data_IF_239099082707
#
_entry.id   IF_239099082707
#
_cell.length_a   1.000
_cell.length_b   1.000
_cell.length_c   1.000
_cell.angle_alpha   90.00
_cell.angle_beta   90.00
_cell.angle_gamma   90.00
#
_symmetry.space_group_name_H-M   'P 1'
#
loop_
_entity.id
_entity.type
_entity.pdbx_description
1 polymer ?
#
# COMPACT_ATOMS: atom_id res chain seq x y z
N UNK A 1 7.72 -7.25 5.23
CA UNK A 1 7.47 -6.70 5.63
C UNK A 1 6.04 -7.75 6.34
N UNK A 2 5.29 -7.55 7.56
CA UNK A 2 4.76 -8.71 8.23
C UNK A 2 3.29 -8.36 7.78
N UNK A 3 2.45 -9.55 7.14
CA UNK A 3 1.39 -9.64 7.12
C UNK A 3 0.41 -9.04 7.79
N UNK A 4 -0.28 -8.13 6.81
CA UNK A 4 -1.67 -7.68 7.92
C UNK A 4 -3.14 -8.48 6.87
N UNK A 5 -4.54 -8.19 8.03
CA UNK A 5 -5.32 -8.77 7.61
C UNK A 5 -6.52 -7.37 7.67
N UNK A 6 -6.55 -6.93 6.88
CA UNK A 6 -7.48 -5.75 6.65
C UNK A 6 -9.03 -6.30 6.42
N UNK A 7 -9.73 -5.60 6.65
CA UNK A 7 -11.38 -5.72 5.76
C UNK A 7 -11.07 -4.91 4.70
N UNK A 8 -10.14 -3.81 4.49
CA UNK A 8 -10.52 -2.90 3.26
C UNK A 8 -9.22 -3.41 2.39
N UNK A 9 -9.50 -4.33 1.16
CA UNK A 9 -8.12 -4.82 0.33
C UNK A 9 -8.21 -3.88 -1.12
N UNK A 10 -9.65 -3.30 -1.50
CA UNK A 10 -9.28 -3.17 -2.66
C UNK A 10 -8.32 -2.37 -3.13
N UNK A 11 -7.69 -2.74 -4.68
CA UNK A 11 -6.63 -2.02 -5.35
C UNK A 11 -5.26 -2.36 -4.65
N UNK A 12 -5.15 -3.27 -3.94
CA UNK A 12 -4.08 -3.69 -3.43
C UNK A 12 -2.99 -3.71 -4.49
N UNK A 13 -3.84 -4.72 -5.30
CA UNK A 13 -2.39 -4.77 -6.64
C UNK A 13 -2.06 -3.84 -7.54
N UNK A 14 -3.08 -2.86 -8.10
CA UNK A 14 -3.47 -1.86 -8.73
C UNK A 14 -2.00 -0.80 -8.02
N UNK A 15 -2.33 -1.00 -6.73
CA UNK A 15 -1.71 -0.01 -5.40
C UNK A 15 0.18 -0.13 -5.69
N UNK A 16 0.75 -1.82 -5.99
CA UNK A 16 1.78 -2.52 -5.08
C UNK A 16 2.09 -2.04 -6.49
N UNK A 17 1.78 -2.09 -7.83
CA UNK A 17 2.51 -2.35 -9.23
C UNK A 17 2.91 -0.57 -9.30
N UNK A 18 1.75 0.57 -9.11
CA UNK A 18 2.11 2.10 -9.08
C UNK A 18 2.99 2.25 -8.18
N UNK A 19 3.34 1.86 -6.78
CA UNK A 19 4.37 1.31 -5.58
C UNK A 19 5.90 1.33 -6.24
N UNK A 20 6.32 0.46 -7.12
CA UNK A 20 7.20 -0.25 -7.93
C UNK A 20 7.73 0.62 -8.66
N UNK A 21 6.77 0.47 -9.60
CA UNK A 21 7.14 1.95 -10.54
C UNK A 21 7.60 3.22 -10.13
N UNK A 22 6.60 4.07 -9.38
CA UNK A 22 7.14 5.05 -8.53
C UNK A 22 8.24 5.46 -7.94
N UNK A 23 9.05 4.14 -6.88
CA UNK A 23 9.44 3.82 -6.22
C UNK A 23 11.53 3.28 -7.02
N UNK A 24 11.00 2.75 -7.89
CA UNK A 24 12.19 2.37 -8.62
C UNK A 24 13.34 3.07 -9.01
N UNK A 25 13.07 4.57 -9.48
CA UNK A 25 13.71 5.48 -10.00
C UNK A 25 14.87 5.96 -8.27
N UNK A 26 14.58 5.63 -7.51
CA UNK A 26 15.07 6.16 -6.27
C UNK A 26 16.28 4.97 -5.74
N UNK A 27 16.13 3.78 -6.14
CA UNK A 27 16.53 2.39 -5.37
C UNK A 27 17.38 2.43 -6.50
N UNK A 28 18.51 1.60 -5.96
CA UNK A 28 19.53 0.67 -6.65
C UNK A 28 19.42 -0.50 -7.57
N UNK A 29 18.48 -0.85 -6.74
CA UNK A 29 18.21 -2.88 -7.89
C UNK A 29 16.66 -2.96 -7.05
N UNK A 30 16.26 -3.82 -7.51
CA UNK A 30 14.63 -4.38 -7.49
C UNK A 30 14.59 -4.88 -5.58
N UNK A 31 15.53 -5.51 -5.44
CA UNK A 31 14.62 -6.16 -3.87
C UNK A 31 14.90 -4.68 -3.33
N UNK A 32 15.53 -3.75 -2.90
CA UNK A 32 15.38 -2.66 -2.70
C UNK A 32 14.10 -2.23 -2.58
N UNK A 33 13.91 -1.57 -3.72
CA UNK A 33 12.66 -1.15 -4.56
C UNK A 33 10.96 -1.99 -3.64
N UNK A 34 11.39 -3.43 -3.98
CA UNK A 34 10.08 -4.17 -4.03
C UNK A 34 10.06 -4.34 -2.18
N UNK A 35 11.31 -3.98 -1.34
CA UNK A 35 10.89 -3.87 -0.30
C UNK A 35 10.18 -2.74 0.89
N UNK A 36 10.68 -1.93 0.01
CA UNK A 36 10.22 -0.31 0.15
C UNK A 36 9.05 -0.47 0.06
N UNK A 37 8.54 -0.47 -1.60
CA UNK A 37 7.04 -0.72 -1.72
C UNK A 37 6.21 -1.34 -0.78
N UNK A 38 6.63 -2.79 -0.39
CA UNK A 38 5.93 -3.83 0.37
C UNK A 38 5.70 -3.42 1.69
N UNK A 39 6.36 -2.05 2.58
CA UNK A 39 6.66 -1.86 3.55
C UNK A 39 5.45 -0.77 3.31
N UNK A 40 5.82 0.34 2.74
CA UNK A 40 4.61 1.56 2.36
C UNK A 40 2.81 0.89 2.38
N UNK A 41 2.81 0.23 1.17
CA UNK A 41 1.99 -1.04 1.24
C UNK A 41 1.28 -1.71 2.08
N UNK A 42 2.21 -2.29 3.04
CA UNK A 42 1.83 -2.90 4.53
C UNK A 42 0.80 -1.68 5.76
N UNK A 43 1.38 -0.34 5.28
CA UNK A 43 1.27 0.95 6.06
C UNK A 43 0.01 1.19 5.88
N UNK A 44 0.25 1.30 4.49
CA UNK A 44 -1.43 1.37 3.98
C UNK A 44 -2.86 1.01 4.13
N UNK A 45 -2.50 -0.71 4.23
CA UNK A 45 -3.50 -1.93 4.53
C UNK A 45 -3.26 -1.38 5.96
N UNK A 46 -2.56 -1.19 6.67
CA UNK A 46 -2.72 -1.06 8.26
C UNK A 46 -3.90 -0.09 8.59
N UNK A 47 -4.08 1.31 8.04
CA UNK A 47 -4.86 2.21 7.78
C UNK A 47 -6.26 2.11 6.99
N UNK A 48 -6.41 1.27 6.44
CA UNK A 48 -7.33 0.94 5.62
C UNK A 48 -8.42 0.89 6.12
N UNK A 49 -8.85 0.83 7.34
CA UNK A 49 -10.09 0.85 7.99
C UNK A 49 -10.46 1.57 8.72
N UNK A 50 -9.90 2.78 8.76
CA UNK A 50 -9.71 4.08 9.03
C UNK A 50 -10.89 4.97 8.15
N UNK A 51 -10.80 4.75 7.23
CA UNK A 51 -11.61 5.27 5.76
C UNK A 51 -12.96 4.86 6.04
N UNK A 52 -14.28 5.90 5.49
CA UNK A 52 -15.58 5.19 5.89
C UNK A 52 -16.05 5.74 4.26
N UNK A 53 -15.52 5.22 3.24
CA UNK A 53 -15.63 4.80 1.78
C UNK A 53 -16.23 3.43 0.98
N UNK A 54 -17.59 4.35 0.75
CA UNK A 54 -18.41 2.85 0.47
C UNK A 54 -18.87 1.96 1.03
N UNK A 55 -19.53 0.70 0.81
CA UNK A 55 -20.86 -0.18 1.47
C UNK A 55 -19.96 -1.61 1.24
N UNK A 56 -18.66 -2.08 0.80
CA UNK A 56 -18.18 -3.41 -0.14
C UNK A 56 -16.86 -3.34 1.06
N UNK A 57 -16.15 -4.04 0.21
CA UNK A 57 -14.43 -3.97 0.42
C UNK A 57 -14.20 -2.49 -0.01
N UNK A 58 -13.47 -2.16 1.06
CA UNK A 58 -12.97 -0.42 0.53
C UNK A 58 -11.87 -0.51 0.24
N UNK A 59 -10.76 0.86 -0.11
CA UNK A 59 -10.01 0.73 -0.70
C UNK A 59 -8.63 0.87 0.33
N UNK A 60 -7.10 0.87 0.17
CA UNK A 60 -6.16 0.95 1.05
C UNK A 60 -6.12 2.49 0.80
N UNK A 61 -5.70 2.53 2.28
CA UNK A 61 -5.16 4.12 2.63
C UNK A 61 -4.12 4.55 2.18
N UNK A 62 -4.07 5.32 0.70
CA UNK A 62 -2.67 6.04 0.09
C UNK A 62 -1.82 7.17 0.91
N UNK A 63 -2.71 7.82 1.27
CA UNK A 63 -1.93 9.07 2.25
C UNK A 63 -2.19 8.80 3.45
N UNK A 64 -2.06 8.06 4.08
CA UNK A 64 -1.37 7.30 5.16
C UNK A 64 -0.46 7.33 6.24
N UNK A 65 0.27 8.21 5.52
CA UNK A 65 1.88 9.35 5.77
C UNK A 65 1.37 10.69 6.07
N UNK A 66 0.03 11.27 5.83
CA UNK A 66 0.04 12.58 5.73
C UNK A 66 -1.30 13.18 6.57
N UNK A 67 -1.97 12.14 6.29
CA UNK A 67 -3.78 12.21 7.15
C UNK A 67 -4.48 10.66 7.44
#
# INVERSE_FOLDING_TARGET
APRVQPKNTHGTGCTLSAALAALRPRNANWADTVQEAKIWLSCALAKADSLEVGHGIGPVHHFHAWW
#
